data_IF_727972452076
#
_entry.id   IF_727972452076
#
_cell.length_a   1.000
_cell.length_b   1.000
_cell.length_c   1.000
_cell.angle_alpha   90.00
_cell.angle_beta   90.00
_cell.angle_gamma   90.00
#
_symmetry.space_group_name_H-M   'P 1'
#
loop_
_entity.id
_entity.type
_entity.pdbx_description
1 polymer ?
#
# COMPACT_ATOMS: atom_id res chain seq x y z
N UNK A 1 -3.19 19.31 -25.25
CA UNK A 1 -3.62 18.40 -24.17
C UNK A 1 -4.48 19.17 -23.42
N UNK A 2 -6.38 18.26 -23.79
CA UNK A 2 -7.29 18.38 -22.85
C UNK A 2 -6.91 18.26 -21.45
N UNK A 3 -7.01 19.10 -20.58
CA UNK A 3 -6.59 19.07 -19.11
C UNK A 3 -7.85 18.45 -18.36
N UNK A 4 -8.54 17.23 -17.63
CA UNK A 4 -9.40 16.76 -17.34
C UNK A 4 -8.84 16.90 -15.56
N UNK A 5 -9.60 17.53 -14.87
CA UNK A 5 -9.61 18.29 -13.22
C UNK A 5 -9.62 16.88 -12.52
N UNK A 6 -9.08 16.80 -11.94
CA UNK A 6 -8.86 15.72 -10.99
C UNK A 6 -8.57 15.85 -9.44
N UNK A 7 -9.13 15.24 -8.60
CA UNK A 7 -8.62 15.68 -7.17
C UNK A 7 -7.14 14.57 -6.73
N UNK A 8 -6.07 15.24 -6.61
CA UNK A 8 -4.97 14.72 -6.30
C UNK A 8 -4.66 14.79 -4.50
N UNK A 9 -4.15 13.99 -4.07
CA UNK A 9 -3.54 13.68 -2.83
C UNK A 9 -2.28 14.18 -2.65
N UNK A 10 -2.35 15.29 -1.83
CA UNK A 10 -1.24 16.60 -1.77
C UNK A 10 -0.37 16.06 0.01
N UNK A 11 0.88 15.65 -0.15
CA UNK A 11 1.39 15.70 1.22
C UNK A 11 1.40 16.95 1.60
N UNK A 12 0.84 17.42 2.97
CA UNK A 12 1.02 18.85 3.69
C UNK A 12 1.20 18.66 5.07
N UNK A 13 1.56 19.89 5.42
CA UNK A 13 2.32 20.16 6.69
C UNK A 13 1.55 20.45 7.39
N UNK A 14 0.12 20.70 7.27
CA UNK A 14 -1.33 20.89 8.16
C UNK A 14 -1.73 19.88 9.02
N UNK A 15 -2.42 20.77 10.72
CA UNK A 15 -3.19 19.86 11.52
C UNK A 15 -3.62 19.12 11.04
N UNK A 16 -3.02 17.40 11.97
CA UNK A 16 -3.87 16.19 11.57
C UNK A 16 -5.11 16.22 12.58
N UNK A 17 -6.39 16.17 12.26
CA UNK A 17 -7.45 16.18 13.13
C UNK A 17 -8.36 14.85 13.14
N UNK A 18 -8.52 14.10 14.15
CA UNK A 18 -9.10 12.47 13.90
C UNK A 18 -8.20 11.36 12.99
N UNK A 19 -7.13 11.82 13.00
CA UNK A 19 -5.75 11.04 12.18
C UNK A 19 -5.58 9.53 13.28
N UNK A 20 -5.91 8.40 12.38
CA UNK A 20 -5.68 7.20 12.88
C UNK A 20 -4.17 6.85 12.52
N UNK A 21 -3.44 5.95 13.68
CA UNK A 21 -2.25 5.81 13.22
C UNK A 21 -1.88 4.89 14.45
N UNK A 22 -0.70 3.98 14.01
CA UNK A 22 -0.36 3.10 14.69
C UNK A 22 0.54 3.56 15.72
N UNK A 23 0.17 2.87 16.84
CA UNK A 23 1.35 3.14 18.33
C UNK A 23 2.67 3.48 18.16
N UNK A 24 3.65 2.64 17.52
CA UNK A 24 5.09 2.80 17.26
C UNK A 24 5.12 3.95 15.80
N UNK A 25 4.40 4.31 15.30
CA UNK A 25 4.48 5.60 14.10
C UNK A 25 4.36 6.82 14.78
N UNK A 26 2.80 7.19 15.94
CA UNK A 26 2.76 8.00 17.11
C UNK A 26 3.98 8.09 18.11
N UNK A 27 4.78 7.02 18.48
CA UNK A 27 5.79 7.37 19.46
C UNK A 27 6.97 7.72 18.47
N UNK A 28 7.28 7.71 17.14
CA UNK A 28 8.01 7.72 16.60
C UNK A 28 8.10 9.08 15.82
N UNK A 29 6.64 9.80 15.72
CA UNK A 29 6.07 11.15 15.12
C UNK A 29 6.59 12.15 16.85
N UNK A 30 5.93 11.71 18.20
CA UNK A 30 6.52 12.35 18.77
C UNK A 30 7.67 12.81 19.09
N UNK A 31 8.81 11.84 19.09
CA UNK A 31 9.84 12.04 19.46
C UNK A 31 10.34 12.93 18.43
N UNK A 32 10.01 12.91 16.97
CA UNK A 32 10.54 14.17 15.74
C UNK A 32 10.09 15.28 16.29
N UNK A 33 9.52 15.23 16.84
CA UNK A 33 8.75 16.80 17.58
C UNK A 33 7.22 17.10 17.62
N UNK A 34 6.15 16.33 16.71
CA UNK A 34 4.93 16.18 16.66
C UNK A 34 4.41 16.10 17.79
N UNK A 35 3.36 17.52 18.34
CA UNK A 35 2.61 17.56 19.52
C UNK A 35 1.16 17.15 19.18
N UNK A 36 1.04 16.06 20.57
CA UNK A 36 -0.34 15.73 20.54
C UNK A 36 -1.18 16.30 21.03
N UNK A 37 -2.67 16.91 21.19
CA UNK A 37 -3.57 17.32 21.90
C UNK A 37 -4.30 16.63 22.26
N UNK A 38 -5.23 15.12 21.91
CA UNK A 38 -5.69 14.32 22.10
C UNK A 38 -6.00 13.47 21.28
N UNK A 39 -6.41 12.50 22.52
CA UNK A 39 -6.55 11.03 21.87
C UNK A 39 -7.94 10.50 22.19
N UNK A 40 -8.73 10.00 21.23
CA UNK A 40 -10.55 9.86 20.92
C UNK A 40 -10.78 8.61 21.12
N UNK A 41 -9.68 7.23 20.62
CA UNK A 41 -10.29 6.29 20.76
C UNK A 41 -8.75 5.55 20.69
N UNK A 42 -8.66 4.08 21.31
CA UNK A 42 -7.52 3.34 21.20
C UNK A 42 -8.25 1.59 20.63
N UNK A 43 -7.92 1.32 19.89
CA UNK A 43 -8.29 -0.39 19.58
C UNK A 43 -6.78 -0.92 20.67
N UNK A 44 -6.95 -1.92 21.03
CA UNK A 44 -6.04 -2.78 21.49
C UNK A 44 -6.09 -4.23 20.61
N UNK A 45 -4.79 -4.45 20.89
CA UNK A 45 -5.28 -5.85 19.86
C UNK A 45 -3.69 -6.79 20.42
N UNK A 46 -3.26 -8.37 20.23
CA UNK A 46 -2.40 -8.91 20.34
C UNK A 46 -2.04 -9.25 18.64
N UNK A 47 -0.17 -9.24 18.75
CA UNK A 47 0.21 -9.52 18.01
C UNK A 47 1.09 -11.03 17.42
N UNK A 48 0.94 -11.36 16.57
CA UNK A 48 2.02 -12.81 16.16
C UNK A 48 2.45 -12.83 14.47
N UNK A 49 3.32 -13.66 14.33
CA UNK A 49 4.14 -13.43 13.46
C UNK A 49 3.52 -14.11 12.52
N UNK A 50 2.20 -14.18 12.38
CA UNK A 50 1.26 -15.52 11.53
C UNK A 50 1.71 -15.67 10.25
N UNK A 51 1.95 -14.44 9.28
CA UNK A 51 2.00 -14.95 8.45
C UNK A 51 3.96 -15.16 7.71
N UNK A 52 4.65 -14.69 8.69
CA UNK A 52 6.08 -15.40 8.44
C UNK A 52 6.28 -16.20 7.78
N UNK A 53 5.77 -17.43 8.51
CA UNK A 53 5.99 -19.02 7.27
C UNK A 53 5.86 -18.80 6.13
N UNK A 54 4.65 -17.91 5.54
CA UNK A 54 4.10 -17.93 3.92
C UNK A 54 5.40 -17.21 3.30
N UNK A 55 4.94 -15.99 4.16
CA UNK A 55 6.21 -14.51 3.29
C UNK A 55 7.70 -15.23 2.95
N UNK A 56 8.35 -16.10 4.12
CA UNK A 56 9.83 -16.74 3.93
C UNK A 56 10.01 -17.38 2.92
N UNK A 57 8.57 -18.46 2.88
CA UNK A 57 8.82 -19.88 1.74
C UNK A 57 8.56 -18.84 0.31
N UNK A 58 7.52 -17.98 0.08
CA UNK A 58 7.68 -16.83 -0.99
C UNK A 58 9.05 -16.24 -1.31
N UNK A 59 9.80 -15.88 -0.54
CA UNK A 59 10.98 -15.44 -0.65
C UNK A 59 12.12 -15.84 -1.06
N UNK A 60 12.03 -17.22 -0.46
CA UNK A 60 13.26 -18.13 -1.09
C UNK A 60 12.72 -18.62 -2.22
N UNK A 61 11.36 -18.78 -2.48
CA UNK A 61 11.28 -19.22 -3.89
C UNK A 61 11.71 -18.34 -5.19
N UNK A 62 11.10 -17.06 -4.46
CA UNK A 62 11.62 -16.08 -5.49
C UNK A 62 12.88 -16.16 -5.73
N UNK A 63 14.03 -16.46 -4.68
CA UNK A 63 14.99 -16.09 -4.42
C UNK A 63 15.96 -17.14 -5.57
N UNK A 64 15.28 -18.41 -5.61
CA UNK A 64 15.63 -19.66 -5.98
C UNK A 64 15.01 -19.60 -7.69
N UNK A 65 14.03 -19.08 -8.15
CA UNK A 65 13.14 -18.62 -9.33
C UNK A 65 14.47 -18.37 -10.38
N UNK A 66 14.43 -19.06 -11.21
CA UNK A 66 15.12 -18.88 -12.82
C UNK A 66 14.74 -17.85 -13.84
N UNK A 67 13.30 -17.69 -13.69
CA UNK A 67 12.64 -17.07 -15.39
C UNK A 67 12.36 -15.92 -14.16
N UNK A 68 11.93 -14.71 -14.95
CA UNK A 68 11.44 -13.89 -14.91
C UNK A 68 9.80 -13.77 -14.56
N UNK A 69 9.37 -14.73 -15.14
CA UNK A 69 7.87 -14.90 -14.67
C UNK A 69 7.43 -15.95 -13.07
N UNK A 70 8.93 -16.63 -12.82
CA UNK A 70 8.38 -16.92 -11.56
C UNK A 70 8.61 -16.38 -10.13
N UNK A 71 9.61 -15.36 -10.96
CA UNK A 71 9.71 -14.18 -9.58
C UNK A 71 9.11 -13.40 -9.47
N UNK A 72 7.80 -13.11 -10.65
CA UNK A 72 7.09 -12.12 -10.41
C UNK A 72 5.82 -12.65 -9.66
N UNK A 73 5.63 -14.42 -10.16
CA UNK A 73 4.62 -15.30 -9.35
C UNK A 73 4.93 -14.63 -8.11
N UNK A 74 5.91 -15.32 -7.55
CA UNK A 74 5.79 -15.52 -5.94
C UNK A 74 5.96 -13.76 -5.59
N UNK A 75 6.47 -12.81 -6.13
CA UNK A 75 6.15 -11.22 -5.60
C UNK A 75 4.68 -11.08 -5.64
N UNK A 76 3.64 -11.57 -6.30
CA UNK A 76 2.39 -11.08 -6.75
C UNK A 76 1.80 -11.92 -5.53
N UNK A 77 2.10 -12.94 -5.02
CA UNK A 77 1.68 -13.83 -3.87
C UNK A 77 1.76 -13.15 -2.52
N UNK A 78 2.92 -12.41 -2.26
CA UNK A 78 3.10 -12.20 -0.98
C UNK A 78 2.38 -10.16 -1.28
N UNK A 79 2.85 -9.85 -2.37
CA UNK A 79 1.64 -8.46 -2.10
C UNK A 79 0.09 -8.52 -2.74
N UNK A 80 -0.38 -10.19 -3.29
CA UNK A 80 -1.96 -9.91 -3.11
C UNK A 80 -2.54 -10.34 -1.66
N UNK A 81 -1.81 -10.80 -1.04
CA UNK A 81 -2.01 -11.02 0.13
C UNK A 81 -2.64 -9.65 1.05
N UNK A 82 -1.24 -8.53 0.87
CA UNK A 82 -1.91 -7.34 1.50
C UNK A 82 -3.15 -6.69 0.72
N UNK A 83 -3.00 -6.83 -1.06
CA UNK A 83 -4.22 -5.78 -1.48
C UNK A 83 -5.75 -6.81 -0.68
N UNK A 84 -5.42 -7.82 -0.20
CA UNK A 84 -6.85 -8.74 -0.04
C UNK A 84 -7.22 -8.00 1.18
N UNK A 85 -6.17 -7.89 2.07
CA UNK A 85 -6.71 -7.22 3.35
C UNK A 85 -7.50 -5.85 3.36
N UNK A 86 -6.98 -5.26 2.50
CA UNK A 86 -7.40 -3.87 1.73
C UNK A 86 -8.77 -3.32 1.02
N UNK A 87 -9.46 -4.48 0.88
CA UNK A 87 -9.98 -5.41 -0.07
C UNK A 87 -11.64 -4.16 0.54
N UNK A 88 -11.92 -3.39 -0.27
CA UNK A 88 -13.36 -2.64 -0.31
C UNK A 88 -14.55 -3.71 -0.84
N UNK A 89 -15.12 -4.29 0.10
CA UNK A 89 -16.03 -5.32 -0.43
C UNK A 89 -17.18 -4.12 -0.95
N UNK A 90 -17.75 -2.90 -0.58
CA UNK A 90 -18.65 -2.08 -0.82
C UNK A 90 -18.42 -1.64 -2.53
N UNK A 91 -17.20 -1.68 -2.84
CA UNK A 91 -17.14 -1.44 -4.46
C UNK A 91 -17.62 -2.46 -5.18
N UNK A 92 -17.45 -4.00 -4.57
CA UNK A 92 -17.79 -5.09 -5.34
C UNK A 92 -19.61 -4.77 -6.29
N UNK A 93 -19.66 -5.34 -7.52
CA UNK A 93 -21.17 -5.02 -7.97
C UNK A 93 -20.91 -6.64 -8.58
N UNK A 94 -22.76 -6.84 -8.84
CA UNK A 94 -23.08 -7.97 -9.20
C UNK A 94 -23.12 -7.58 -10.44
N UNK A 95 -23.12 -8.40 -11.58
CA UNK A 95 -23.27 -8.06 -13.19
C UNK A 95 -23.93 -9.25 -13.68
N UNK A 96 -25.03 -9.38 -14.12
CA UNK A 96 -25.92 -9.98 -14.90
C UNK A 96 -25.88 -10.48 -16.12
N UNK A 97 -25.63 -11.05 -17.00
CA UNK A 97 -25.67 -11.10 -18.64
C UNK A 97 -27.26 -11.91 -18.54
N UNK A 98 -27.93 -10.77 -19.78
CA UNK A 98 -29.11 -10.97 -20.27
C UNK A 98 -29.67 -10.98 -21.55
N UNK A 99 -30.49 -12.10 -21.90
CA UNK A 99 -30.91 -12.22 -23.03
C UNK A 99 -32.23 -12.18 -23.64
N UNK A 100 -33.04 -11.60 -22.55
CA UNK A 100 -34.41 -11.91 -22.54
C UNK A 100 -34.71 -10.97 -21.95
N UNK A 101 -35.86 -9.66 -23.33
CA UNK A 101 -36.47 -8.33 -22.74
C UNK A 101 -37.13 -8.47 -21.13
N UNK A 102 -37.78 -9.20 -21.13
CA UNK A 102 -38.31 -9.28 -19.67
C UNK A 102 -37.55 -9.50 -18.64
N UNK A 103 -36.69 -10.53 -18.27
CA UNK A 103 -35.90 -10.68 -17.32
C UNK A 103 -34.77 -9.43 -17.19
N UNK A 104 -34.60 -8.42 -18.24
CA UNK A 104 -33.74 -7.57 -18.37
C UNK A 104 -34.59 -5.99 -18.05
N UNK A 105 -35.68 -5.83 -18.24
CA UNK A 105 -37.18 -5.00 -17.79
C UNK A 105 -36.81 -5.29 -16.50
N UNK A 106 -37.23 -6.24 -15.76
CA UNK A 106 -37.36 -6.76 -14.29
C UNK A 106 -35.74 -6.52 -13.46
N UNK A 107 -34.60 -6.73 -14.22
CA UNK A 107 -33.61 -6.11 -13.18
C UNK A 107 -33.29 -4.82 -13.23
N UNK A 108 -33.59 -4.23 -14.09
CA UNK A 108 -33.54 -2.46 -14.13
C UNK A 108 -34.76 -2.20 -13.05
N UNK A 109 -35.95 -2.53 -13.40
CA UNK A 109 -37.09 -2.09 -12.35
C UNK A 109 -36.09 -2.48 -10.34
N UNK A 110 -35.45 -2.91 -10.87
CA UNK A 110 -34.82 -3.65 -9.38
C UNK A 110 -34.23 -2.51 -8.65
N UNK A 111 -34.73 -2.04 -7.31
CA UNK A 111 -33.79 -0.94 -6.26
C UNK A 111 -32.20 -0.98 -6.86
N UNK A 112 -32.05 -2.84 -6.56
CA UNK A 112 -30.40 -2.76 -6.66
C UNK A 112 -30.10 -2.51 -7.87
N UNK A 113 -30.26 -1.75 -9.06
CA UNK A 113 -30.04 -1.17 -10.42
C UNK A 113 -29.40 -0.30 -10.33
N UNK A 114 -28.26 -0.57 -11.01
CA UNK A 114 -26.88 0.51 -11.06
C UNK A 114 -26.65 0.90 -12.80
N UNK A 115 -26.69 0.57 -13.91
CA UNK A 115 -26.40 0.50 -15.04
C UNK A 115 -26.41 -1.12 -15.86
N UNK A 116 -27.30 -0.82 -17.36
CA UNK A 116 -26.67 -1.50 -18.09
C UNK A 116 -26.00 -0.83 -19.03
N UNK A 117 -25.50 -2.34 -19.54
CA UNK A 117 -24.38 -1.63 -20.65
C UNK A 117 -24.80 -2.91 -21.93
N UNK A 118 -25.47 -2.35 -22.99
CA UNK A 118 -25.38 -3.40 -24.25
C UNK A 118 -24.68 -3.82 -25.28
N UNK A 119 -24.49 -4.77 -24.97
CA UNK A 119 -23.18 -5.57 -26.01
C UNK A 119 -23.43 -5.87 -27.38
N UNK A 120 -24.58 -6.43 -27.40
CA UNK A 120 -25.23 -6.49 -28.73
C UNK A 120 -27.05 -6.56 -28.61
N UNK A 121 -27.78 -6.80 -29.84
CA UNK A 121 -29.02 -6.85 -30.25
C UNK A 121 -29.41 -8.15 -29.11
N UNK A 122 -28.92 -8.93 -28.85
CA UNK A 122 -29.44 -9.79 -27.94
C UNK A 122 -28.82 -9.96 -26.56
N UNK A 123 -27.57 -9.67 -26.45
CA UNK A 123 -27.51 -9.66 -24.95
C UNK A 123 -27.32 -8.14 -24.21
N UNK A 124 -27.33 -7.75 -23.55
CA UNK A 124 -27.00 -6.69 -22.19
C UNK A 124 -27.36 -7.66 -20.59
N UNK A 125 -25.60 -6.45 -20.82
CA UNK A 125 -24.90 -6.56 -19.49
C UNK A 125 -26.01 -5.82 -18.33
N UNK A 126 -26.35 -6.28 -17.18
CA UNK A 126 -26.90 -5.35 -16.23
C UNK A 126 -25.75 -5.39 -14.78
N UNK A 127 -25.58 -4.87 -14.59
CA UNK A 127 -24.68 -3.99 -13.47
C UNK A 127 -25.91 -3.90 -12.22
N UNK A 128 -25.47 -4.42 -11.06
CA UNK A 128 -26.31 -4.48 -9.86
C UNK A 128 -25.34 -3.91 -8.70
N UNK A 129 -25.99 -3.11 -7.51
CA UNK A 129 -25.27 -3.21 -6.18
C UNK A 129 -25.94 -4.44 -5.60
N UNK A 130 -24.87 -4.66 -4.44
CA UNK A 130 -25.47 -6.60 -3.55
C UNK A 130 -26.46 -5.85 -2.10
N UNK A 131 -27.32 -6.36 -2.34
CA UNK A 131 -28.56 -6.09 -1.17
C UNK A 131 -27.63 -6.43 -0.06
N UNK A 132 -26.93 -7.83 0.35
CA UNK A 132 -26.44 -7.64 1.78
C UNK A 132 -25.05 -7.62 1.50
N UNK A 133 -24.10 -6.99 2.43
CA UNK A 133 -22.19 -7.02 1.94
C UNK A 133 -21.91 -7.64 3.44
N UNK A 134 -21.28 -8.66 3.75
CA UNK A 134 -20.68 -9.32 4.27
C UNK A 134 -19.26 -8.47 4.73
N UNK A 135 -18.79 -7.71 6.13
CA UNK A 135 -17.28 -7.31 6.11
C UNK A 135 -16.42 -7.86 6.95
N UNK A 136 -15.55 -8.88 5.89
CA UNK A 136 -15.04 -9.97 6.19
C UNK A 136 -13.82 -9.70 6.13
N UNK A 137 -13.27 -8.46 5.43
CA UNK A 137 -11.77 -8.48 5.33
C UNK A 137 -11.29 -8.03 6.53
N UNK A 138 -10.10 -7.95 6.93
CA UNK A 138 -8.88 -7.74 7.74
C UNK A 138 -8.31 -6.83 7.78
N UNK A 139 -9.11 -5.73 7.20
CA UNK A 139 -8.35 -4.21 6.84
C UNK A 139 -7.55 -3.33 8.30
N UNK A 140 -7.69 -4.06 9.48
CA UNK A 140 -6.49 -3.75 10.96
C UNK A 140 -5.58 -3.90 9.99
N UNK A 141 -5.35 -5.85 9.60
CA UNK A 141 -4.15 -6.07 9.16
C UNK A 141 -3.40 -5.03 8.09
N UNK A 142 -4.19 -4.67 7.35
CA UNK A 142 -3.25 -4.14 6.10
C UNK A 142 -3.08 -2.43 6.44
N UNK A 143 -4.04 -1.96 7.36
CA UNK A 143 -3.56 -0.71 8.17
C UNK A 143 -2.51 -1.00 8.75
N UNK A 144 -2.18 -1.67 9.75
CA UNK A 144 -0.91 -2.02 10.22
C UNK A 144 0.27 -1.90 9.28
N UNK A 145 0.21 -2.90 8.39
CA UNK A 145 1.33 -3.34 7.35
C UNK A 145 1.45 -1.76 6.91
N UNK A 146 0.90 -1.41 6.09
CA UNK A 146 0.96 0.35 5.53
C UNK A 146 1.55 0.69 6.98
N UNK A 147 1.72 1.42 7.77
CA UNK A 147 1.98 1.96 9.26
C UNK A 147 3.17 1.49 8.91
N UNK A 148 3.46 0.61 9.02
CA UNK A 148 4.80 0.09 9.25
C UNK A 148 5.88 0.76 8.34
N UNK A 149 5.47 0.36 7.05
CA UNK A 149 5.91 0.20 5.67
C UNK A 149 6.37 2.05 5.89
N UNK A 150 5.45 2.94 6.45
CA UNK A 150 5.76 4.45 6.01
C UNK A 150 7.17 4.64 7.24
N UNK A 151 6.81 3.94 8.29
CA UNK A 151 7.28 4.35 9.60
C UNK A 151 9.11 3.50 9.01
N UNK A 152 9.19 2.33 8.53
CA UNK A 152 10.19 2.40 7.86
C UNK A 152 11.01 3.18 6.85
N UNK A 153 10.05 4.04 6.02
CA UNK A 153 10.79 5.15 5.16
C UNK A 153 11.21 6.38 6.33
N UNK A 154 9.94 6.76 7.44
CA UNK A 154 10.96 7.65 7.62
C UNK A 154 11.73 7.82 8.81
N UNK A 155 11.97 6.28 9.48
CA UNK A 155 13.01 6.32 9.99
C UNK A 155 14.43 6.39 9.28
N UNK A 156 14.09 6.07 8.32
CA UNK A 156 15.72 6.18 6.79
C UNK A 156 15.82 7.36 6.97
N UNK A 157 14.63 8.27 6.53
CA UNK A 157 14.79 9.49 6.20
C UNK A 157 15.65 10.54 7.29
N UNK A 158 14.46 10.58 8.72
CA UNK A 158 15.08 11.09 9.75
C UNK A 158 16.36 11.16 10.53
N UNK A 159 16.31 9.72 11.09
CA UNK A 159 17.19 9.07 11.45
C UNK A 159 18.74 8.44 11.14
N UNK A 160 18.95 8.45 9.65
CA UNK A 160 19.82 7.80 8.99
C UNK A 160 20.41 9.33 7.74
N UNK A 161 19.70 9.48 6.93
CA UNK A 161 19.25 10.50 5.70
C UNK A 161 20.26 12.11 6.60
N UNK A 162 19.28 12.51 7.78
CA UNK A 162 19.17 13.86 8.12
C UNK A 162 19.93 13.99 9.07
N UNK A 163 20.29 12.95 9.59
CA UNK A 163 21.17 12.78 10.51
C UNK A 163 22.77 13.00 10.32
N UNK A 164 23.08 11.81 9.10
CA UNK A 164 24.59 12.41 8.34
C UNK A 164 24.81 13.64 7.46
N UNK A 165 23.63 13.19 6.91
CA UNK A 165 24.14 15.16 5.97
C UNK A 165 22.99 16.04 5.86
N UNK A 166 22.34 15.82 6.99
CA UNK A 166 21.70 17.59 7.61
C UNK A 166 21.13 18.05 6.27
N UNK A 167 21.43 19.23 5.85
CA UNK A 167 21.43 20.21 5.04
C UNK A 167 22.35 19.80 3.34
N UNK A 168 23.31 19.26 3.58
CA UNK A 168 23.61 18.58 2.01
C UNK A 168 22.49 17.39 1.57
N UNK A 169 21.73 16.92 1.48
CA UNK A 169 20.95 15.94 1.79
C UNK A 169 19.38 16.35 1.35
N UNK A 170 18.91 16.49 0.25
CA UNK A 170 17.61 17.31 -0.36
C UNK A 170 16.63 16.09 -0.97
N UNK A 171 15.58 15.94 -0.34
CA UNK A 171 14.55 14.66 -1.08
C UNK A 171 13.73 15.49 -2.30
N UNK A 172 14.06 14.89 -3.35
CA UNK A 172 13.40 14.98 -4.38
C UNK A 172 12.11 14.83 -4.52
N UNK A 173 11.69 13.25 -4.72
CA UNK A 173 10.49 12.71 -4.57
C UNK A 173 10.28 11.30 -3.69
N UNK A 174 9.43 10.63 -3.74
CA UNK A 174 9.49 9.67 -3.01
C UNK A 174 8.03 8.54 -3.72
N UNK A 175 8.45 7.30 -4.18
CA UNK A 175 7.37 6.54 -4.61
C UNK A 175 7.67 5.65 -3.31
N UNK A 176 6.70 4.74 -2.76
CA UNK A 176 5.92 3.69 -2.14
C UNK A 176 6.81 3.22 -1.29
N UNK A 177 7.88 2.62 -1.46
CA UNK A 177 9.37 1.86 -1.12
C UNK A 177 10.73 2.50 -1.42
N UNK A 178 10.67 3.63 -2.29
CA UNK A 178 11.88 4.63 -2.44
C UNK A 178 11.67 6.09 -1.81
N UNK A 179 13.06 6.70 -2.31
CA UNK A 179 13.59 7.74 -2.19
C UNK A 179 14.83 8.43 -2.86
N UNK A 180 14.25 9.51 -3.38
CA UNK A 180 15.07 9.76 -4.51
C UNK A 180 15.88 11.25 -3.49
N UNK A 181 16.89 11.31 -3.57
CA UNK A 181 18.06 12.20 -2.96
C UNK A 181 18.85 12.74 -3.63
N UNK A 182 19.36 14.16 -3.75
CA UNK A 182 20.40 15.01 -3.99
C UNK A 182 21.03 14.84 -3.31
N UNK A 183 22.57 14.42 -2.90
CA UNK A 183 23.40 14.63 -1.90
C UNK A 183 24.79 15.21 -1.94
N UNK A 184 24.75 16.02 -1.45
CA UNK A 184 26.46 16.36 -1.79
C UNK A 184 27.81 15.93 -0.91
N UNK A 185 28.31 15.05 -1.69
CA UNK A 185 29.54 13.87 -0.70
C UNK A 185 30.57 13.81 -1.82
N UNK A 186 31.44 13.79 -1.36
CA UNK A 186 33.24 13.36 -1.76
C UNK A 186 32.86 12.23 -2.64
N UNK A 187 32.27 11.25 -1.35
CA UNK A 187 32.18 9.56 -2.16
C UNK A 187 30.85 8.89 -1.16
N UNK A 188 30.28 8.76 -1.85
CA UNK A 188 28.28 8.43 -1.66
C UNK A 188 28.64 6.72 -1.43
N UNK A 189 29.59 5.98 -2.07
CA UNK A 189 30.22 4.69 -1.34
C UNK A 189 30.31 4.39 -0.52
N UNK A 190 31.77 5.43 0.12
CA UNK A 190 32.30 5.09 1.53
C UNK A 190 31.52 5.23 1.95
N UNK A 191 30.50 6.31 2.32
CA UNK A 191 28.93 6.77 3.13
C UNK A 191 28.52 5.80 3.14
N UNK A 192 28.24 5.18 2.66
CA UNK A 192 27.18 4.29 2.15
C UNK A 192 27.85 2.25 3.00
N UNK A 193 29.18 2.44 2.43
CA UNK A 193 29.98 1.19 3.13
C UNK A 193 29.82 1.20 4.57
N UNK A 194 30.08 2.55 5.13
CA UNK A 194 30.20 2.96 6.69
C UNK A 194 28.51 2.60 7.26
N UNK A 195 27.43 2.07 6.44
CA UNK A 195 26.18 1.90 6.79
C UNK A 195 25.85 1.22 6.29
N UNK A 196 26.62 -0.14 5.89
CA UNK A 196 25.74 -1.15 5.14
C UNK A 196 24.97 -1.99 5.57
N UNK A 197 24.84 -2.30 7.70
CA UNK A 197 23.87 -2.70 8.52
C UNK A 197 22.69 -2.36 7.72
N UNK A 198 22.53 -0.70 7.99
CA UNK A 198 21.05 -0.01 7.91
C UNK A 198 20.35 -0.13 6.35
N UNK A 199 21.44 -0.02 5.45
CA UNK A 199 21.05 -0.37 3.91
C UNK A 199 20.40 -1.17 3.33
N UNK A 200 21.23 -2.69 3.82
CA UNK A 200 20.50 -4.17 3.56
C UNK A 200 19.51 -4.83 3.96
N UNK A 201 18.67 -4.11 5.02
CA UNK A 201 17.50 -4.29 5.45
C UNK A 201 16.25 -4.58 5.12
N UNK A 202 16.34 -3.59 3.98
CA UNK A 202 15.19 -3.90 2.60
C UNK A 202 15.63 -3.89 1.51
N UNK A 203 16.48 -5.60 1.36
CA UNK A 203 16.41 -6.22 -0.29
C UNK A 203 17.64 -6.46 -0.35
N UNK A 204 17.95 -7.77 -1.08
CA UNK A 204 18.84 -8.17 -2.18
C UNK A 204 20.55 -7.51 -1.39
N UNK A 205 21.72 -8.44 -0.98
CA UNK A 205 22.85 -8.38 -1.24
C UNK A 205 23.15 -8.22 -2.63
N UNK A 206 23.89 -7.11 -2.78
CA UNK A 206 25.18 -6.89 -3.50
C UNK A 206 26.24 -7.64 -3.44
N UNK A 207 26.18 -8.86 -4.18
CA UNK A 207 27.43 -9.20 -4.76
C UNK A 207 28.59 -8.52 -5.65
N UNK A 208 29.38 -7.64 -4.79
CA UNK A 208 30.31 -6.97 -5.71
C UNK A 208 31.06 -8.45 -5.86
N UNK A 209 31.23 -8.81 -6.93
CA UNK A 209 32.58 -9.89 -7.81
C UNK A 209 33.77 -8.65 -8.13
N UNK A 210 34.69 -9.18 -7.30
CA UNK A 210 35.98 -8.46 -7.86
C UNK A 210 36.18 -8.84 -9.51
#
# INVERSE_FOLDING_TARGET
MKYTPSTKLVPNLKDKKNYITYYKNLQFYLKQGLKLEKVHKILKFQQKPWLKKYIMFNTEQRKNSKSAFEKDFFKLMNNSVYGKTMENIRNRVDVQLVNDEKKAQKLVAAPTFKRFKIFDNELVGVERVKKCLTLDKPIYVGFVILELSKLIMYNFHYNVMKKEYGDKAELLFTDTDSLTYEVETEDIYEDMSRHMVVCLSGGGGLNSKN
#
